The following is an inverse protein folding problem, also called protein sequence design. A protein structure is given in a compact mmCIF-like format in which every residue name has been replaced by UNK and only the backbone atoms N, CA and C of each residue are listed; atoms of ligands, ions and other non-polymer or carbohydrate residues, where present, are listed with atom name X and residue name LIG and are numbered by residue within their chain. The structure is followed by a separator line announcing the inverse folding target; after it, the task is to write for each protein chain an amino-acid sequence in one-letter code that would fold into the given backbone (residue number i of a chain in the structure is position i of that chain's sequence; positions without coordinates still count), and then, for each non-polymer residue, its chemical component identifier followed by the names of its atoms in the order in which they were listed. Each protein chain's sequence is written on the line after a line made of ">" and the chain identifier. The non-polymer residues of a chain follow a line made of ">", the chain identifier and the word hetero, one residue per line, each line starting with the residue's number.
data_IF_631386801975
#
_entry.id   IF_631386801975
#
_cell.length_a   1.000
_cell.length_b   1.000
_cell.length_c   1.000
_cell.angle_alpha   90.00
_cell.angle_beta   90.00
_cell.angle_gamma   90.00
#
_symmetry.space_group_name_H-M   'P 1'
#
loop_
_entity.id
_entity.type
_entity.pdbx_description
1 polymer ?
#
# COMPACT_ATOMS: atom_id res chain seq x y z
N UNK A 1 -25.98 -6.86 -2.02
CA UNK A 1 -24.77 -6.80 -1.83
C UNK A 1 -23.71 -6.31 -2.97
N UNK A 2 -23.30 -5.05 -2.47
CA UNK A 2 -22.52 -4.27 -3.18
C UNK A 2 -21.45 -4.90 -4.02
N UNK A 3 -20.83 -4.59 -5.69
CA UNK A 3 -20.15 -5.40 -6.34
C UNK A 3 -18.42 -5.65 -5.60
N UNK A 4 -18.37 -4.17 -4.96
CA UNK A 4 -17.10 -4.46 -3.94
C UNK A 4 -17.02 -5.34 -3.13
N UNK A 5 -17.79 -5.95 -2.74
CA UNK A 5 -17.35 -7.09 -1.69
C UNK A 5 -17.33 -8.04 -2.35
N UNK A 6 -17.78 -8.26 -3.54
CA UNK A 6 -17.00 -9.69 -4.57
C UNK A 6 -15.70 -9.32 -4.36
N UNK A 7 -15.37 -8.38 -4.90
CA UNK A 7 -13.73 -8.50 -5.48
C UNK A 7 -12.94 -8.43 -4.22
N UNK A 8 -13.56 -7.78 -3.08
CA UNK A 8 -12.71 -7.99 -1.65
C UNK A 8 -12.56 -9.76 -1.22
N UNK A 9 -13.61 -9.82 -1.32
CA UNK A 9 -13.53 -11.51 -0.79
C UNK A 9 -12.78 -12.25 -2.40
N UNK A 10 -12.30 -12.26 -3.15
CA UNK A 10 -11.40 -12.72 -4.49
C UNK A 10 -12.41 -13.19 -5.01
N UNK A 11 -14.05 -13.54 -4.90
CA UNK A 11 -14.82 -13.89 -5.89
C UNK A 11 -15.47 -13.09 -7.22
N UNK A 12 -14.31 -13.79 -7.98
CA UNK A 12 -15.05 -13.02 -9.39
C UNK A 12 -15.72 -13.67 -10.17
N UNK A 13 -16.34 -15.14 -10.11
CA UNK A 13 -17.56 -15.55 -10.41
C UNK A 13 -18.85 -15.16 -10.19
N UNK A 14 -18.73 -14.98 -8.72
CA UNK A 14 -20.02 -14.65 -7.87
C UNK A 14 -20.35 -12.48 -8.68
N UNK A 15 -19.08 -12.03 -8.34
CA UNK A 15 -19.04 -10.53 -9.39
C UNK A 15 -19.29 -11.12 -10.54
N UNK A 16 -19.04 -11.81 -11.68
CA UNK A 16 -19.63 -11.66 -12.91
C UNK A 16 -21.16 -12.11 -13.17
N UNK A 17 -21.55 -12.85 -12.17
CA UNK A 17 -23.04 -13.33 -12.25
C UNK A 17 -23.99 -12.20 -11.30
N UNK A 18 -23.47 -11.03 -10.74
CA UNK A 18 -23.96 -9.86 -9.88
C UNK A 18 -24.17 -9.18 -11.27
N UNK A 19 -22.58 -9.09 -12.23
CA UNK A 19 -23.18 -7.94 -13.43
C UNK A 19 -24.16 -8.53 -14.03
N UNK A 20 -24.33 -9.67 -14.34
CA UNK A 20 -25.23 -10.27 -16.11
C UNK A 20 -26.68 -9.94 -15.03
N UNK A 21 -27.23 -9.07 -14.11
CA UNK A 21 -28.46 -9.18 -13.27
C UNK A 21 -28.63 -7.51 -13.16
N UNK A 22 -27.35 -6.80 -13.38
CA UNK A 22 -27.19 -5.39 -13.31
C UNK A 22 -26.95 -4.67 -14.48
N UNK A 23 -27.55 -3.57 -15.04
CA UNK A 23 -27.24 -3.31 -16.39
C UNK A 23 -26.15 -1.80 -16.31
N UNK A 24 -25.83 -1.19 -15.16
CA UNK A 24 -24.84 -0.57 -14.88
C UNK A 24 -23.61 -0.91 -15.43
N UNK A 25 -23.78 -2.46 -15.22
CA UNK A 25 -21.99 -3.17 -15.53
C UNK A 25 -22.13 -3.50 -17.01
N UNK A 26 -23.05 -3.35 -17.77
CA UNK A 26 -22.72 -3.67 -19.65
C UNK A 26 -21.95 -3.48 -19.97
N UNK A 27 -21.20 -2.08 -19.91
CA UNK A 27 -19.94 -1.97 -20.22
C UNK A 27 -18.03 -2.66 -20.19
N UNK A 28 -18.33 -2.68 -19.02
CA UNK A 28 -17.50 -3.81 -18.38
C UNK A 28 -17.59 -5.53 -18.53
N UNK A 29 -18.63 -5.52 -18.59
CA UNK A 29 -19.26 -7.39 -18.30
C UNK A 29 -18.16 -8.09 -19.23
N UNK A 30 -18.22 -7.62 -20.67
CA UNK A 30 -17.73 -8.64 -21.73
C UNK A 30 -16.26 -8.38 -21.23
N UNK A 31 -15.36 -7.60 -20.86
CA UNK A 31 -14.16 -8.03 -20.58
C UNK A 31 -13.71 -8.92 -19.14
N UNK A 32 -14.52 -8.27 -18.52
CA UNK A 32 -14.63 -10.05 -17.18
C UNK A 32 -15.09 -11.16 -18.23
N UNK A 33 -15.79 -11.14 -18.95
CA UNK A 33 -16.34 -12.89 -19.78
C UNK A 33 -15.05 -12.93 -20.51
N UNK A 34 -14.78 -12.21 -21.16
CA UNK A 34 -13.44 -12.51 -21.78
C UNK A 34 -12.53 -13.01 -21.27
N UNK A 35 -11.81 -12.15 -20.35
CA UNK A 35 -10.70 -12.93 -19.34
C UNK A 35 -10.85 -14.35 -18.41
N UNK A 36 -11.42 -14.11 -17.52
CA UNK A 36 -12.21 -15.25 -16.78
C UNK A 36 -13.20 -15.82 -17.18
N UNK A 37 -13.89 -16.01 -18.36
CA UNK A 37 -14.83 -16.98 -18.64
C UNK A 37 -14.18 -17.61 -19.71
N UNK A 38 -13.36 -17.33 -20.69
CA UNK A 38 -12.61 -17.62 -22.15
C UNK A 38 -11.69 -17.54 -21.99
N UNK A 39 -11.11 -16.97 -21.04
CA UNK A 39 -9.57 -17.06 -20.74
C UNK A 39 -8.79 -16.93 -21.79
N UNK A 40 -9.35 -15.19 -22.49
CA UNK A 40 -8.35 -14.75 -23.45
C UNK A 40 -7.88 -13.16 -22.42
N UNK A 41 -6.32 -13.90 -21.99
CA UNK A 41 -5.87 -12.98 -21.34
C UNK A 41 -5.62 -11.62 -21.76
N UNK A 42 -5.19 -10.31 -20.96
CA UNK A 42 -4.65 -9.32 -21.12
C UNK A 42 -2.84 -9.26 -22.05
N UNK A 43 -2.89 -8.39 -23.21
CA UNK A 43 -1.86 -8.44 -23.41
C UNK A 43 -0.99 -6.88 -23.15
N UNK A 44 0.12 -6.59 -22.63
CA UNK A 44 0.77 -5.25 -22.19
C UNK A 44 1.19 -4.29 -23.72
N UNK A 45 1.68 -3.33 -23.91
CA UNK A 45 3.24 -2.63 -24.67
C UNK A 45 4.23 -2.98 -24.16
N UNK A 46 4.60 -4.30 -23.94
CA UNK A 46 5.92 -4.51 -23.59
C UNK A 46 6.55 -6.00 -24.33
N UNK A 47 7.56 -6.02 -24.28
CA UNK A 47 8.29 -7.24 -25.55
C UNK A 47 7.43 -8.34 -25.09
N UNK A 48 7.16 -9.64 -26.13
CA UNK A 48 6.04 -10.69 -26.33
C UNK A 48 6.91 -11.47 -25.02
N UNK A 49 8.24 -11.63 -24.92
CA UNK A 49 8.64 -12.47 -23.11
C UNK A 49 8.79 -12.20 -21.95
N UNK A 50 8.02 -10.93 -22.10
CA UNK A 50 7.54 -10.35 -20.61
C UNK A 50 6.15 -10.80 -20.51
N UNK A 51 5.45 -10.50 -21.50
CA UNK A 51 3.86 -10.68 -21.76
C UNK A 51 3.63 -12.18 -21.38
N UNK A 52 4.17 -13.28 -21.77
CA UNK A 52 4.33 -14.90 -21.56
C UNK A 52 4.36 -14.93 -19.92
N UNK A 53 5.33 -14.20 -19.31
CA UNK A 53 5.64 -14.22 -18.01
C UNK A 53 4.85 -13.53 -16.93
N UNK A 54 3.87 -12.79 -17.45
CA UNK A 54 2.62 -11.70 -17.27
C UNK A 54 1.44 -12.67 -17.69
N UNK A 55 1.23 -13.39 -18.16
CA UNK A 55 0.20 -14.43 -18.44
C UNK A 55 0.22 -15.67 -17.61
N UNK A 56 1.40 -16.05 -17.27
CA UNK A 56 1.36 -16.96 -16.23
C UNK A 56 1.10 -16.74 -14.34
N UNK A 57 0.79 -15.58 -14.30
CA UNK A 57 0.09 -14.81 -13.38
C UNK A 57 -1.21 -14.54 -13.68
N UNK A 58 -1.41 -14.23 -14.38
CA UNK A 58 -3.21 -14.05 -15.11
C UNK A 58 -3.79 -15.58 -14.73
N UNK A 59 -3.12 -16.09 -15.49
CA UNK A 59 -3.82 -17.60 -15.20
C UNK A 59 -3.65 -17.95 -13.83
N UNK A 60 -2.76 -17.82 -13.59
CA UNK A 60 -3.10 -18.07 -11.81
C UNK A 60 -4.23 -17.06 -11.12
N UNK A 61 -4.19 -15.70 -11.62
CA UNK A 61 -5.57 -14.89 -11.19
C UNK A 61 -6.96 -15.75 -11.30
N UNK A 62 -6.87 -16.35 -12.80
CA UNK A 62 -7.93 -17.27 -13.41
C UNK A 62 -8.22 -18.55 -12.26
N UNK A 63 -7.19 -19.29 -12.32
CA UNK A 63 -7.36 -20.42 -10.86
C UNK A 63 -7.88 -20.37 -9.92
N UNK A 64 -7.44 -19.07 -9.30
CA UNK A 64 -7.71 -18.82 -7.90
C UNK A 64 -9.24 -18.56 -8.00
N UNK A 65 -9.43 -17.10 -8.31
CA UNK A 65 -10.82 -16.38 -8.08
C UNK A 65 -11.42 -16.54 -8.83
N UNK A 66 -11.07 -17.17 -10.21
CA UNK A 66 -12.77 -17.89 -10.90
C UNK A 66 -12.95 -19.10 -10.92
N UNK A 67 -11.68 -19.79 -10.66
CA UNK A 67 -11.83 -21.50 -10.82
C UNK A 67 -12.47 -22.17 -9.58
N UNK A 68 -12.10 -20.85 -8.42
CA UNK A 68 -12.25 -21.33 -6.80
C UNK A 68 -10.71 -22.30 -6.73
N UNK A 69 -9.65 -22.73 -7.32
CA UNK A 69 -8.88 -23.46 -6.95
C UNK A 69 -8.28 -23.35 -5.68
N UNK A 70 -7.92 -23.63 -4.56
CA UNK A 70 -7.13 -23.14 -3.48
C UNK A 70 -5.69 -22.58 -4.08
N UNK A 71 -5.63 -21.03 -3.04
CA UNK A 71 -4.33 -20.58 -3.66
C UNK A 71 -3.22 -21.66 -3.78
N UNK A 72 -2.78 -21.83 -2.30
CA UNK A 72 -1.81 -22.86 -2.16
C UNK A 72 -1.63 -24.00 -3.60
N UNK A 73 -2.85 -24.50 -4.10
CA UNK A 73 -2.57 -25.38 -5.60
C UNK A 73 -2.21 -24.37 -6.66
N UNK A 74 -2.80 -23.27 -6.87
CA UNK A 74 -2.60 -22.38 -8.17
C UNK A 74 -1.13 -21.81 -8.08
N UNK A 75 -1.02 -21.44 -6.48
CA UNK A 75 0.46 -21.27 -6.32
C UNK A 75 1.55 -22.08 -6.99
N UNK A 76 1.50 -23.18 -6.74
CA UNK A 76 2.25 -24.53 -7.00
C UNK A 76 2.65 -24.33 -8.36
N UNK A 77 1.27 -24.14 -9.03
CA UNK A 77 0.89 -24.31 -10.53
C UNK A 77 2.00 -23.19 -11.29
N UNK A 78 1.59 -22.15 -10.34
CA UNK A 78 2.51 -20.84 -11.07
C UNK A 78 3.98 -21.04 -10.50
N UNK A 79 4.42 -21.53 -9.66
CA UNK A 79 6.29 -21.57 -9.16
C UNK A 79 6.55 -22.85 -10.60
N UNK A 80 5.75 -23.63 -10.73
CA UNK A 80 6.59 -24.82 -11.89
C UNK A 80 6.44 -23.82 -13.11
N UNK A 81 5.66 -23.56 -13.29
CA UNK A 81 5.23 -23.08 -14.70
C UNK A 81 6.97 -21.47 -15.03
N UNK A 82 6.84 -21.22 -13.91
CA UNK A 82 8.11 -19.88 -13.84
C UNK A 82 9.54 -20.53 -13.91
N UNK A 83 9.48 -21.03 -12.98
CA UNK A 83 11.09 -22.17 -13.12
C UNK A 83 10.67 -22.97 -14.30
N UNK A 84 10.16 -23.42 -14.88
CA UNK A 84 10.34 -23.93 -16.29
C UNK A 84 10.84 -22.63 -17.20
N UNK A 85 10.10 -21.92 -17.61
CA UNK A 85 9.99 -20.63 -18.45
C UNK A 85 11.47 -20.29 -18.07
N UNK A 86 11.89 -19.75 -16.89
CA UNK A 86 13.64 -19.16 -17.08
C UNK A 86 14.15 -20.45 -16.55
N UNK A 87 13.85 -22.04 -17.03
CA UNK A 87 14.97 -22.96 -16.66
C UNK A 87 15.65 -23.15 -15.36
N UNK A 88 15.15 -23.02 -14.41
CA UNK A 88 15.80 -23.06 -13.06
C UNK A 88 14.31 -24.04 -12.29
N UNK A 89 14.92 -25.72 -12.53
CA UNK A 89 13.92 -26.38 -11.62
C UNK A 89 13.75 -26.42 -9.95
N UNK A 90 14.91 -26.23 -9.92
CA UNK A 90 14.91 -26.14 -8.11
C UNK A 90 15.59 -24.98 -7.84
N UNK A 91 15.14 -23.81 -8.51
CA UNK A 91 15.32 -22.50 -7.39
C UNK A 91 14.34 -22.32 -6.26
N UNK A 92 14.73 -21.81 -5.04
CA UNK A 92 13.66 -21.06 -4.35
C UNK A 92 13.26 -20.09 -4.83
N UNK A 93 12.13 -19.77 -4.28
CA UNK A 93 11.22 -17.88 -4.67
C UNK A 93 11.92 -17.09 -4.64
N UNK A 94 12.79 -16.99 -3.87
CA UNK A 94 13.76 -15.83 -3.27
C UNK A 94 14.79 -15.72 -4.77
N UNK A 95 15.09 -16.31 -5.13
CA UNK A 95 16.19 -16.33 -6.50
C UNK A 95 15.35 -16.50 -7.52
N UNK A 96 14.54 -17.47 -7.71
CA UNK A 96 12.79 -16.95 -9.00
C UNK A 96 12.59 -15.72 -8.81
N UNK A 97 12.08 -14.96 -7.81
CA UNK A 97 11.71 -13.58 -8.03
C UNK A 97 13.08 -12.34 -8.43
N UNK A 98 14.36 -12.71 -7.64
CA UNK A 98 15.34 -11.86 -8.38
C UNK A 98 15.65 -12.57 -9.36
N UNK A 99 15.49 -13.62 -10.31
CA UNK A 99 15.40 -13.86 -11.94
C UNK A 99 14.68 -13.26 -12.42
N UNK A 100 13.35 -13.03 -12.39
CA UNK A 100 12.23 -12.56 -12.93
C UNK A 100 12.41 -11.01 -12.64
N UNK A 101 12.42 -10.29 -12.02
CA UNK A 101 13.14 -9.10 -11.93
C UNK A 101 14.82 -8.56 -13.11
N UNK A 102 15.76 -9.17 -12.53
CA UNK A 102 16.58 -9.30 -13.68
C UNK A 102 15.96 -9.70 -15.12
N UNK A 103 15.22 -9.87 -15.72
CA UNK A 103 14.54 -10.47 -16.87
C UNK A 103 13.82 -9.21 -17.03
N UNK A 104 13.17 -8.63 -16.14
CA UNK A 104 12.59 -7.48 -16.53
C UNK A 104 13.41 -6.31 -16.51
N UNK A 105 14.74 -6.05 -16.22
CA UNK A 105 15.49 -5.11 -16.10
C UNK A 105 16.17 -5.26 -17.14
N UNK A 106 16.43 -6.11 -17.63
CA UNK A 106 17.18 -6.53 -19.33
C UNK A 106 16.63 -5.60 -20.32
N UNK A 107 14.96 -5.19 -20.24
CA UNK A 107 14.30 -4.93 -21.55
C UNK A 107 14.33 -3.25 -20.41
N UNK A 108 14.27 -2.82 -19.52
CA UNK A 108 13.82 -1.62 -19.23
C UNK A 108 13.36 -1.45 -18.10
N UNK A 109 12.59 -2.26 -18.15
CA UNK A 109 11.51 -2.51 -16.75
C UNK A 109 11.45 -2.64 -15.17
N UNK A 110 11.54 -1.63 -14.11
CA UNK A 110 11.84 -2.68 -13.06
C UNK A 110 10.30 -2.86 -12.51
N UNK A 111 10.72 -4.08 -12.01
CA UNK A 111 9.65 -4.72 -11.47
C UNK A 111 10.21 -5.32 -9.63
N UNK A 112 8.48 -5.91 -9.18
CA UNK A 112 8.35 -6.04 -8.11
C UNK A 112 7.77 -7.33 -7.67
N UNK A 113 8.55 -8.50 -7.17
CA UNK A 113 7.81 -10.02 -7.74
C UNK A 113 7.59 -10.54 -5.97
N UNK A 114 7.01 -11.07 -5.45
CA UNK A 114 6.56 -11.71 -4.56
C UNK A 114 4.98 -11.92 -4.17
N UNK A 115 4.41 -11.88 -2.94
CA UNK A 115 3.32 -12.05 -2.57
C UNK A 115 2.80 -10.59 -1.56
N UNK A 116 1.26 -10.45 -2.30
CA UNK A 116 0.88 -9.08 -1.15
C UNK A 116 -0.73 -9.88 -0.68
N UNK A 117 -0.80 -9.38 0.45
CA UNK A 117 -1.82 -10.01 1.00
C UNK A 117 -2.40 -11.56 0.76
N UNK A 118 -1.33 -12.63 1.00
CA UNK A 118 -1.85 -13.53 0.48
C UNK A 118 -1.00 -14.40 -0.65
N UNK A 119 -1.86 -13.35 -1.88
CA UNK A 119 -1.58 -13.85 -3.44
C UNK A 119 -0.28 -13.24 -4.11
N UNK A 120 0.55 -14.24 -5.06
CA UNK A 120 1.56 -13.43 -5.49
C UNK A 120 0.94 -12.41 -6.93
N UNK A 121 1.71 -11.68 -6.93
CA UNK A 121 1.39 -10.32 -8.21
C UNK A 121 2.37 -9.74 -8.23
N UNK A 122 3.30 -9.10 -9.87
CA UNK A 122 4.25 -8.20 -9.69
C UNK A 122 3.64 -6.96 -9.97
N UNK A 123 4.59 -6.07 -9.55
CA UNK A 123 4.39 -5.12 -10.02
C UNK A 123 5.55 -4.38 -10.91
N UNK A 124 5.21 -4.07 -11.79
CA UNK A 124 5.54 -3.43 -13.47
C UNK A 124 5.83 -2.36 -14.09
N UNK A 125 7.25 -1.77 -14.11
CA UNK A 125 6.65 -0.62 -13.77
C UNK A 125 8.19 0.35 -14.81
N UNK A 126 7.78 1.57 -15.76
CA UNK A 126 9.04 1.94 -16.50
C UNK A 126 10.21 3.12 -15.99
N UNK A 127 9.60 3.77 -14.98
CA UNK A 127 10.61 4.35 -14.07
C UNK A 127 10.38 4.74 -12.76
N UNK A 128 11.44 5.07 -12.43
CA UNK A 128 11.40 5.22 -10.44
C UNK A 128 12.30 6.69 -10.40
N UNK A 129 11.72 7.70 -10.10
CA UNK A 129 12.19 8.78 -9.86
C UNK A 129 12.11 9.40 -8.12
N UNK A 130 13.74 9.40 -7.89
CA UNK A 130 13.63 9.56 -6.35
C UNK A 130 13.50 11.45 -6.08
N UNK A 131 12.70 11.80 -5.38
CA UNK A 131 12.19 13.08 -5.09
C UNK A 131 12.16 13.09 -3.72
N UNK A 132 13.32 14.18 -3.55
CA UNK A 132 13.16 14.82 -2.45
C UNK A 132 12.52 16.02 -1.92
N UNK A 133 11.89 15.90 -0.61
CA UNK A 133 11.00 16.84 -0.15
C UNK A 133 11.43 17.14 1.08
N UNK A 134 11.35 18.69 1.53
CA UNK A 134 11.37 19.45 2.46
C UNK A 134 10.36 19.64 3.01
N UNK A 135 10.25 17.98 4.25
CA UNK A 135 8.77 18.61 5.15
C UNK A 135 8.89 18.86 5.94
N UNK A 136 8.20 20.02 6.64
CA UNK A 136 7.86 21.01 7.87
C UNK A 136 7.04 20.06 8.85
N UNK A 137 7.91 19.62 9.44
CA UNK A 137 6.92 18.80 10.94
C UNK A 137 7.19 19.96 12.11
N UNK A 138 5.93 20.05 13.22
CA UNK A 138 6.12 20.60 14.89
C UNK A 138 7.42 20.91 15.27
N UNK A 139 8.33 20.17 15.03
CA UNK A 139 9.51 19.94 15.89
C UNK A 139 10.62 20.65 14.68
N UNK A 140 10.48 20.84 13.69
CA UNK A 140 11.57 21.57 12.66
C UNK A 140 11.21 20.86 11.27
N UNK A 141 12.52 20.83 10.55
CA UNK A 141 12.06 20.15 8.98
C UNK A 141 12.95 19.14 8.55
N UNK A 142 12.47 17.91 8.16
CA UNK A 142 13.05 16.86 7.72
C UNK A 142 13.04 16.45 6.12
N UNK A 143 14.06 16.51 6.16
CA UNK A 143 14.62 15.76 4.42
C UNK A 143 13.63 14.02 4.25
N UNK A 144 12.83 14.04 3.45
CA UNK A 144 12.27 12.79 3.00
C UNK A 144 11.95 12.39 1.66
N UNK A 145 12.83 11.49 1.34
CA UNK A 145 12.63 10.82 -0.25
C UNK A 145 11.58 10.07 -0.58
N UNK A 146 11.02 10.63 -1.52
CA UNK A 146 9.85 9.52 -1.92
C UNK A 146 10.51 9.31 -3.53
N UNK A 147 10.40 7.94 -4.10
CA UNK A 147 10.45 7.29 -5.06
C UNK A 147 9.25 7.11 -5.76
N UNK A 148 9.23 8.12 -7.03
CA UNK A 148 7.91 8.61 -7.33
C UNK A 148 7.91 6.87 -8.83
N UNK A 149 7.23 6.38 -8.86
CA UNK A 149 7.17 4.85 -9.78
C UNK A 149 6.11 5.58 -10.76
N UNK A 150 6.97 5.03 -12.13
CA UNK A 150 5.77 5.62 -13.57
C UNK A 150 5.80 4.91 -14.67
N UNK A 151 4.68 4.95 -14.97
CA UNK A 151 4.58 4.15 -16.40
C UNK A 151 3.93 2.60 -15.72
N UNK A 152 3.21 2.45 -15.41
CA UNK A 152 3.25 1.11 -14.77
C UNK A 152 2.37 0.17 -16.02
N UNK A 153 3.12 -1.20 -15.99
CA UNK A 153 2.30 -1.95 -16.69
C UNK A 153 1.75 -2.74 -16.08
N UNK A 154 2.05 -3.01 -14.76
CA UNK A 154 1.13 -3.85 -14.37
C UNK A 154 0.98 -3.68 -12.42
N UNK A 155 0.13 -4.09 -11.70
CA UNK A 155 0.16 -3.61 -10.74
C UNK A 155 -0.67 -4.70 -10.00
N UNK A 156 -0.14 -6.14 -10.10
CA UNK A 156 -0.40 -7.01 -8.46
C UNK A 156 -2.27 -8.00 -9.16
N UNK A 157 -2.38 -8.19 -8.14
CA UNK A 157 -3.67 -9.05 -8.76
C UNK A 157 -4.74 -8.70 -8.12
N UNK A 158 -4.88 -7.52 -7.33
CA UNK A 158 -6.35 -6.56 -6.50
C UNK A 158 -6.73 -5.48 -7.89
N UNK A 159 -5.37 -4.60 -8.82
CA UNK A 159 -5.37 -4.06 -9.48
C UNK A 159 -6.05 -4.69 -11.02
N UNK A 160 -5.58 -5.62 -11.71
CA UNK A 160 -6.12 -7.04 -11.99
C UNK A 160 -7.55 -7.13 -12.24
N UNK A 161 -7.84 -7.79 -11.02
CA UNK A 161 -9.38 -7.75 -10.27
C UNK A 161 -10.62 -7.16 -10.95
N UNK A 162 -9.91 -5.58 -10.31
CA UNK A 162 -10.71 -5.09 -10.40
C UNK A 162 -10.76 -3.88 -11.46
N UNK A 163 -9.64 -4.30 -12.63
CA UNK A 163 -9.38 -3.14 -14.06
C UNK A 163 -9.28 -1.82 -13.81
N UNK A 164 -8.31 -2.00 -12.00
CA UNK A 164 -7.49 -0.32 -11.65
C UNK A 164 -8.10 0.38 -10.97
N UNK A 165 -10.00 -0.19 -10.17
CA UNK A 165 -10.80 0.47 -9.66
C UNK A 165 -10.16 0.33 -8.21
N UNK A 166 -9.41 -0.82 -7.91
CA UNK A 166 -8.47 -0.99 -6.37
C UNK A 166 -7.09 -1.33 -6.62
N UNK A 167 -6.12 -1.18 -5.70
CA UNK A 167 -5.20 -1.58 -5.82
C UNK A 167 -4.31 -0.67 -4.89
N UNK A 168 -3.04 -1.11 -4.24
CA UNK A 168 -1.76 0.01 -3.36
C UNK A 168 -1.41 1.24 -4.16
N UNK A 169 -1.44 2.54 -3.14
CA UNK A 169 -1.00 3.65 -3.81
C UNK A 169 0.45 3.54 -3.38
N UNK A 170 1.24 2.58 -2.88
CA UNK A 170 2.43 2.25 -2.89
C UNK A 170 2.97 1.60 -1.61
N UNK A 171 4.07 1.62 -1.18
CA UNK A 171 4.84 0.88 -0.05
C UNK A 171 5.93 1.14 0.10
N UNK A 172 6.25 0.89 1.64
CA UNK A 172 7.71 1.46 2.31
C UNK A 172 8.77 0.62 1.83
N UNK A 173 9.90 0.72 1.70
CA UNK A 173 11.35 -0.30 1.52
C UNK A 173 11.44 -0.68 2.94
N UNK A 174 12.47 -1.76 2.90
CA UNK A 174 12.62 -2.01 4.33
C UNK A 174 14.10 -0.76 4.67
N UNK A 175 14.10 -0.35 3.81
CA UNK A 175 15.20 0.72 4.44
C UNK A 175 14.85 2.57 4.73
N UNK A 176 13.20 2.55 4.83
CA UNK A 176 12.26 3.84 5.42
C UNK A 176 11.76 4.36 3.77
N UNK A 177 12.62 4.11 2.95
CA UNK A 177 11.85 5.11 1.78
C UNK A 177 10.57 4.72 0.88
N UNK A 178 9.82 5.70 0.50
CA UNK A 178 8.56 5.42 0.16
C UNK A 178 8.63 5.21 -1.36
N UNK A 179 7.68 3.89 -1.82
CA UNK A 179 7.57 4.18 -3.50
C UNK A 179 6.22 4.40 -3.63
N UNK A 180 6.15 5.25 -4.18
CA UNK A 180 4.58 6.03 -4.40
C UNK A 180 4.27 6.12 -5.96
N UNK A 181 3.10 5.42 -6.21
CA UNK A 181 2.68 5.15 -7.78
C UNK A 181 1.94 6.46 -7.70
N UNK A 182 2.69 7.16 -8.74
CA UNK A 182 2.08 8.21 -9.86
C UNK A 182 0.60 8.39 -10.27
N UNK A 183 0.11 7.40 -10.43
CA UNK A 183 -1.55 7.82 -10.72
C UNK A 183 -2.35 7.49 -9.56
N UNK A 184 -1.55 7.22 -8.19
CA UNK A 184 -2.39 7.44 -7.20
C UNK A 184 -2.66 8.53 -5.98
N UNK A 185 -1.78 9.11 -6.67
CA UNK A 185 -1.70 10.18 -5.84
C UNK A 185 -1.83 11.51 -6.61
N UNK A 186 -2.47 12.69 -6.20
CA UNK A 186 -2.50 14.34 -6.66
C UNK A 186 -1.60 14.61 -5.38
N UNK A 187 -0.38 14.98 -6.08
CA UNK A 187 0.98 15.30 -5.42
C UNK A 187 0.58 16.40 -4.71
N UNK A 188 -0.31 17.37 -5.07
CA UNK A 188 -0.82 18.74 -4.28
C UNK A 188 -1.63 18.44 -2.97
N UNK A 189 -2.15 16.96 -3.20
CA UNK A 189 -3.91 17.08 -2.18
C UNK A 189 -2.78 16.53 -1.25
N UNK A 190 -3.37 16.78 0.27
CA UNK A 190 -3.54 16.51 1.68
C UNK A 190 -3.46 15.19 2.02
N UNK A 191 -4.28 14.36 1.46
CA UNK A 191 -3.43 13.09 1.14
C UNK A 191 -2.32 12.80 0.90
N UNK A 192 -1.47 13.45 -0.26
CA UNK A 192 0.07 13.29 -0.27
C UNK A 192 0.82 13.83 0.69
N UNK A 193 0.13 15.36 1.00
CA UNK A 193 1.53 16.42 1.47
C UNK A 193 0.99 15.96 2.90
N UNK A 194 0.28 15.42 3.73
CA UNK A 194 0.06 15.32 5.14
C UNK A 194 0.03 13.78 5.45
N UNK A 195 -1.28 13.19 4.77
CA UNK A 195 -1.13 11.97 5.61
C UNK A 195 -0.22 10.60 4.73
N UNK A 196 0.55 11.14 3.58
CA UNK A 196 1.97 10.51 3.22
C UNK A 196 2.66 11.42 3.72
N UNK A 197 3.23 12.20 3.43
CA UNK A 197 4.86 12.97 3.45
C UNK A 197 5.00 13.36 4.81
N UNK A 198 4.12 13.99 5.45
CA UNK A 198 4.28 14.11 7.06
C UNK A 198 4.41 12.83 7.81
N UNK A 199 3.27 12.27 7.67
CA UNK A 199 3.54 11.11 8.27
C UNK A 199 4.90 10.50 8.15
N UNK A 200 4.92 9.94 7.01
CA UNK A 200 6.39 9.23 7.06
C UNK A 200 7.98 9.87 7.59
N UNK A 201 7.39 11.23 7.39
CA UNK A 201 8.76 12.19 7.82
C UNK A 201 8.90 12.04 8.80
N UNK A 202 7.92 11.75 10.02
CA UNK A 202 7.84 11.97 11.52
C UNK A 202 8.04 10.47 11.83
N UNK A 203 8.02 9.55 11.10
CA UNK A 203 8.62 8.32 11.38
C UNK A 203 10.29 8.46 11.30
N UNK A 204 10.37 9.08 10.25
CA UNK A 204 12.08 9.05 10.20
C UNK A 204 12.59 9.76 11.30
N UNK A 205 12.31 10.72 11.07
CA UNK A 205 12.66 11.59 12.77
C UNK A 205 12.46 10.66 14.15
N UNK A 206 11.82 10.33 14.20
CA UNK A 206 11.10 9.38 15.97
C UNK A 206 11.99 8.22 15.95
N UNK A 207 12.13 7.25 14.45
CA UNK A 207 13.17 6.17 14.68
C UNK A 207 14.50 6.90 15.31
N UNK A 208 15.04 7.89 14.35
CA UNK A 208 16.28 8.68 15.09
C UNK A 208 15.86 9.13 16.12
N UNK A 209 15.18 9.76 16.89
CA UNK A 209 15.21 10.18 18.28
C UNK A 209 15.23 9.09 19.00
N UNK A 210 14.23 7.95 18.91
CA UNK A 210 13.72 7.11 20.17
C UNK A 210 14.57 5.80 19.45
N UNK A 211 15.18 5.12 19.40
CA UNK A 211 15.79 4.13 19.10
C UNK A 211 15.11 2.61 19.88
N UNK A 212 14.47 1.78 19.09
CA UNK A 212 13.43 1.08 20.32
C UNK A 212 12.43 1.43 20.38
N UNK A 213 11.69 2.76 19.84
CA UNK A 213 10.26 2.99 19.63
C UNK A 213 9.52 2.01 18.65
N UNK A 214 7.82 1.84 19.58
CA UNK A 214 7.07 0.68 19.37
C UNK A 214 6.47 1.39 17.72
N UNK A 215 5.99 0.44 17.34
CA UNK A 215 5.47 0.55 15.83
C UNK A 215 3.90 1.24 16.56
N UNK A 216 3.26 1.10 17.48
CA UNK A 216 2.11 1.74 17.69
C UNK A 216 2.63 3.51 18.23
N UNK A 217 3.50 3.40 19.16
CA UNK A 217 4.21 4.74 19.71
C UNK A 217 4.45 5.48 18.03
N UNK A 218 5.00 4.54 17.05
CA UNK A 218 5.07 5.40 15.84
C UNK A 218 3.71 6.17 14.71
N UNK A 219 2.80 5.35 15.20
CA UNK A 219 2.04 5.42 14.51
C UNK A 219 0.95 6.78 15.05
N UNK A 220 0.95 6.40 16.49
CA UNK A 220 -0.07 7.06 17.34
C UNK A 220 0.68 9.07 16.86
N UNK A 221 1.89 8.92 17.25
CA UNK A 221 2.79 10.20 16.68
C UNK A 221 2.57 10.99 15.35
N UNK A 222 2.66 10.20 14.23
CA UNK A 222 2.10 10.00 12.66
C UNK A 222 1.11 10.80 12.56
N UNK A 223 0.30 10.12 13.38
CA UNK A 223 -1.62 10.53 13.37
C UNK A 223 -1.77 11.71 14.08
N UNK A 224 -0.88 12.19 15.26
CA UNK A 224 -1.16 13.38 15.71
C UNK A 224 -0.62 14.71 14.96
N UNK A 225 0.64 14.51 14.11
CA UNK A 225 1.01 15.50 13.03
C UNK A 225 0.00 15.36 12.01
N UNK A 226 -0.45 14.31 11.17
CA UNK A 226 -1.20 14.49 10.49
C UNK A 226 -2.54 15.36 10.90
N UNK A 227 -3.14 15.05 11.98
CA UNK A 227 -3.93 16.05 12.78
C UNK A 227 -4.08 17.28 12.79
N UNK A 228 -2.27 17.81 12.97
CA UNK A 228 -1.88 19.43 13.48
C UNK A 228 -2.25 19.78 12.13
N UNK A 229 -1.46 18.98 10.72
CA UNK A 229 -1.71 19.52 9.81
C UNK A 229 -3.12 19.70 8.69
N UNK A 230 -4.27 19.04 9.05
CA UNK A 230 -5.18 18.74 8.69
C UNK A 230 -5.51 19.86 7.77
N UNK A 231 -6.18 20.22 6.80
CA UNK A 231 -7.22 21.00 6.90
C UNK A 231 -8.64 21.01 6.71
N UNK A 232 -9.35 19.79 7.68
CA UNK A 232 -10.59 19.43 7.56
C UNK A 232 -10.64 18.56 9.04
N UNK A 233 -11.97 17.66 9.31
CA UNK A 233 -12.17 16.75 10.44
C UNK A 233 -12.21 15.71 9.77
N UNK A 234 -12.23 15.26 8.97
CA UNK A 234 -11.96 13.67 7.83
C UNK A 234 -11.16 13.07 8.52
N UNK A 235 -9.93 13.31 8.84
CA UNK A 235 -9.26 12.58 9.00
C UNK A 235 -8.86 12.07 10.69
N UNK A 236 -9.78 13.15 11.63
CA UNK A 236 -10.26 12.74 13.04
C UNK A 236 -11.42 12.01 12.71
N UNK A 237 -12.21 11.63 11.45
CA UNK A 237 -13.01 10.67 11.55
C UNK A 237 -13.12 9.22 11.58
N UNK A 238 -11.97 9.69 10.41
CA UNK A 238 -11.56 8.26 10.23
C UNK A 238 -10.95 7.47 11.17
N UNK A 239 -9.72 8.24 11.91
CA UNK A 239 -9.05 7.59 13.47
C UNK A 239 -10.18 7.45 14.04
N UNK A 240 -11.19 7.88 14.32
CA UNK A 240 -12.00 7.70 15.34
C UNK A 240 -12.88 5.92 14.70
N UNK A 241 -13.14 6.10 13.27
CA UNK A 241 -13.82 4.62 12.94
C UNK A 241 -12.55 3.35 12.90
N UNK A 242 -11.30 3.80 12.43
CA UNK A 242 -10.38 2.79 12.64
C UNK A 242 -10.09 1.84 14.32
N UNK A 243 -10.38 3.34 15.46
CA UNK A 243 -10.24 3.00 16.80
C UNK A 243 -10.66 1.24 16.86
N UNK A 244 -9.93 0.38 17.06
CA UNK A 244 -9.85 -1.21 17.30
C UNK A 244 -9.14 -1.40 18.77
N UNK A 245 -9.54 -0.98 19.47
CA UNK A 245 -8.36 -2.04 21.04
C UNK A 245 -8.34 -3.41 20.69
N UNK A 246 -9.12 -4.16 20.43
CA UNK A 246 -8.91 -5.63 20.49
C UNK A 246 -8.17 -6.18 19.48
N UNK A 247 -7.81 -5.59 18.73
CA UNK A 247 -6.57 -5.44 17.32
C UNK A 247 -5.20 -5.42 17.99
N UNK A 248 -5.07 -6.32 19.06
CA UNK A 248 -3.52 -6.01 19.39
C UNK A 248 -2.13 -5.59 18.30
N UNK A 249 -2.47 -6.47 17.26
CA UNK A 249 -1.92 -6.72 16.28
C UNK A 249 -1.45 -5.80 15.22
N UNK A 250 -2.39 -4.41 15.23
CA UNK A 250 -2.34 -3.77 14.38
C UNK A 250 -1.97 -2.61 15.08
N UNK A 251 -0.89 -1.83 14.56
CA UNK A 251 -0.79 -0.74 15.05
C UNK A 251 -1.54 0.59 15.10
N UNK A 252 -1.68 0.69 13.97
CA UNK A 252 -3.14 2.11 12.78
C UNK A 252 -4.36 1.80 13.86
N UNK A 253 -4.45 0.40 14.30
CA UNK A 253 -5.75 0.58 14.85
C UNK A 253 -5.54 1.11 16.30
N UNK A 254 -4.75 0.36 17.04
CA UNK A 254 -4.13 0.96 18.47
C UNK A 254 -3.88 2.14 18.95
N UNK A 255 -3.24 2.81 18.13
CA UNK A 255 -2.72 4.12 17.56
C UNK A 255 -4.26 4.74 17.56
N UNK A 256 -5.11 4.60 16.61
CA UNK A 256 -6.27 5.23 16.28
C UNK A 256 -6.96 4.98 17.85
N UNK A 257 -7.14 4.06 18.56
CA UNK A 257 -7.88 3.75 20.01
C UNK A 257 -7.23 4.49 21.02
N UNK A 258 -5.89 5.08 21.04
CA UNK A 258 -5.51 6.17 22.09
C UNK A 258 -6.09 7.56 21.58
N UNK A 259 -5.97 7.88 20.47
CA UNK A 259 -6.68 9.49 19.79
C UNK A 259 -7.98 9.36 20.12
N UNK A 260 -8.94 8.05 20.27
CA UNK A 260 -10.08 8.43 20.48
C UNK A 260 -9.84 8.52 21.39
N UNK A 261 -9.44 7.78 23.09
CA UNK A 261 -9.21 8.30 24.21
C UNK A 261 -8.92 9.94 24.89
N UNK A 262 -7.81 10.36 23.93
CA UNK A 262 -7.71 11.23 24.25
C UNK A 262 -7.83 12.46 23.37
N UNK A 263 -8.71 12.82 22.63
CA UNK A 263 -9.54 13.17 22.16
C UNK A 263 -11.32 13.34 22.45
N UNK A 264 -11.44 12.89 23.38
CA UNK A 264 -12.78 12.59 23.99
C UNK A 264 -13.39 13.71 24.68
N UNK A 265 -12.44 14.35 25.19
CA UNK A 265 -12.99 15.84 25.77
C UNK A 265 -12.72 16.81 25.08
N UNK A 266 -12.05 16.82 23.85
CA UNK A 266 -12.12 17.85 22.96
C UNK A 266 -13.20 18.64 22.05
N UNK A 267 -13.54 19.49 21.49
CA UNK A 267 -14.00 20.29 21.07
C UNK A 267 -13.96 19.16 19.39
N UNK A 268 -14.53 18.29 19.35
CA UNK A 268 -14.31 17.26 17.89
C UNK A 268 -14.94 18.11 17.03
N UNK A 269 -15.68 19.59 17.06
CA UNK A 269 -16.56 20.05 15.70
C UNK A 269 -15.43 21.14 15.47
N UNK A 270 -14.46 21.83 16.11
CA UNK A 270 -13.68 23.00 15.58
C UNK A 270 -12.26 21.98 15.26
N UNK A 271 -11.95 22.88 14.32
CA UNK A 271 -10.79 22.23 13.52
C UNK A 271 -9.67 22.94 14.35
N UNK A 272 -9.87 24.43 14.88
CA UNK A 272 -8.11 24.73 15.54
C UNK A 272 -8.51 24.29 16.84
N UNK A 273 -9.18 23.84 17.59
CA UNK A 273 -9.56 22.42 18.77
C UNK A 273 -9.00 21.55 18.29
N UNK A 274 -8.97 20.56 17.42
CA UNK A 274 -8.58 19.77 17.09
C UNK A 274 -6.53 19.81 16.88
N UNK A 275 -6.59 20.43 15.79
CA UNK A 275 -5.10 20.61 15.98
C UNK A 275 -4.41 21.28 16.89
N UNK A 276 -5.02 22.29 17.69
CA UNK A 276 -4.10 22.41 18.93
C UNK A 276 -3.68 20.94 19.66
N UNK A 277 -4.89 20.41 20.31
CA UNK A 277 -4.77 19.28 20.97
C UNK A 277 -4.34 18.27 20.33
N UNK A 278 -3.59 18.16 19.08
CA UNK A 278 -2.95 16.90 18.80
C UNK A 278 -1.29 17.76 18.65
N UNK A 279 -1.33 18.94 18.54
CA UNK A 279 0.33 19.58 18.62
C UNK A 279 0.23 19.24 20.35
N UNK A 280 -0.46 19.66 21.51
CA UNK A 280 -0.46 19.54 23.13
C UNK A 280 -0.20 17.88 23.34
N UNK A 281 -0.50 17.31 22.57
CA UNK A 281 -0.37 15.45 22.93
C UNK A 281 0.98 15.02 22.29
N UNK A 282 1.11 15.97 21.36
CA UNK A 282 2.64 15.27 20.24
C UNK A 282 3.96 16.12 21.68
N UNK A 283 3.71 16.89 21.67
CA UNK A 283 4.79 17.41 23.11
C UNK A 283 4.88 16.22 24.24
N UNK A 284 3.35 16.24 24.79
CA UNK A 284 3.74 15.69 26.07
C UNK A 284 3.95 14.53 25.76
N UNK A 285 3.30 13.62 24.66
CA UNK A 285 4.27 11.79 24.08
C UNK A 285 6.00 12.26 24.01
N UNK A 286 6.25 13.48 23.33
CA UNK A 286 7.71 13.55 23.16
C UNK A 286 8.28 13.42 24.59
N UNK A 287 7.60 14.15 25.76
CA UNK A 287 8.51 14.03 27.32
C UNK A 287 8.22 12.41 27.84
N UNK A 288 7.46 12.16 27.26
CA UNK A 288 7.17 10.46 27.80
C UNK A 288 7.86 9.19 27.36
N UNK A 289 8.27 9.93 26.14
CA UNK A 289 9.61 9.33 24.72
C UNK A 289 11.05 9.64 25.88
N UNK A 290 11.28 11.10 26.01
CA UNK A 290 12.65 10.95 26.13
C UNK A 290 12.57 10.53 28.35
N UNK A 291 11.70 10.64 29.06
CA UNK A 291 11.78 9.70 29.63
C UNK A 291 12.10 8.13 29.74
N UNK A 292 11.62 7.47 28.96
CA UNK A 292 11.68 6.26 28.49
C UNK A 292 13.05 5.81 27.58
N UNK A 293 13.23 6.33 26.47
CA UNK A 293 14.54 6.21 25.57
C UNK A 293 15.79 6.96 25.76
N UNK A 294 15.51 7.64 27.12
CA UNK A 294 16.89 9.27 27.03
C UNK A 294 17.12 9.95 25.82
N UNK A 295 17.31 11.35 26.17
CA UNK A 295 17.72 12.30 25.14
C UNK A 295 18.94 12.16 24.44
N UNK A 296 18.58 11.66 23.05
CA UNK A 296 19.63 11.45 22.05
C UNK A 296 20.05 12.81 21.81
N UNK A 297 21.24 13.68 22.29
CA UNK A 297 21.85 14.82 21.68
C UNK A 297 21.60 14.97 20.01
N UNK A 298 20.78 15.71 19.40
CA UNK A 298 20.77 15.89 17.83
C UNK A 298 22.50 16.02 17.56
N UNK A 299 23.10 15.52 17.61
CA UNK A 299 24.39 16.03 16.81
C UNK A 299 24.63 17.07 15.41
N UNK A 300 24.27 18.49 15.42
CA UNK A 300 24.26 19.48 14.41
C UNK A 300 25.62 19.22 13.80
N UNK A 301 25.85 18.41 12.61
CA UNK A 301 26.53 18.45 11.48
C UNK A 301 26.35 20.04 10.57
#
# INVERSE_FOLDING_TARGET
>A
MEISQFFMNGDIKGAIAYMREHEEFNDILPAYVAIFENGEYRTFDIPDRLNDILRLYQIYYRDTFYCGLPEAEAADKLLARLKKRLDLPDAEEALLAERLQAVFEADGYHALFGKTQGYYGPYVWRETVPTVYQVGLPDGTAEYTVNILKGFVFRSWMDYLTFGRFGTGGWASPDGTINCIEQAYDFESERFLVSLLKHEAQHTVDMKQFPGITPEELEYRAKLVELHYSGNLGLLQKFLSEADESRTGDSHAMASARIKREFADTDQRSLSCVQARALELLHAHTDEMEEKYGKQKTVSN
#
